data_IF_067784100918
#
_entry.id   IF_067784100918
#
_cell.length_a   1.000
_cell.length_b   1.000
_cell.length_c   1.000
_cell.angle_alpha   90.00
_cell.angle_beta   90.00
_cell.angle_gamma   90.00
#
_symmetry.space_group_name_H-M   'P 1'
#
loop_
_entity.id
_entity.type
_entity.pdbx_description
1 polymer ?
#
# COMPACT_ATOMS: atom_id res chain seq x y z
N UNK A 1 -5.11 27.58 16.36
CA UNK A 1 -5.82 26.12 15.54
C UNK A 1 -4.92 25.93 14.83
N UNK A 2 -4.80 24.56 14.76
CA UNK A 2 -4.20 24.15 13.88
C UNK A 2 -4.43 24.50 12.10
N UNK A 3 -3.53 24.68 11.53
CA UNK A 3 -4.29 24.96 9.85
C UNK A 3 -4.46 23.59 9.77
N UNK A 4 -5.74 24.27 9.12
CA UNK A 4 -6.65 22.65 8.11
C UNK A 4 -6.06 22.70 6.73
N UNK A 5 -5.33 20.67 6.53
CA UNK A 5 -5.15 20.38 5.04
C UNK A 5 -6.15 20.73 4.16
N UNK A 6 -6.19 21.14 2.74
CA UNK A 6 -6.84 21.28 1.91
C UNK A 6 -7.33 19.92 1.03
N UNK A 7 -8.40 19.21 1.24
CA UNK A 7 -8.63 18.08 0.35
C UNK A 7 -9.66 18.68 -0.81
N UNK A 8 -8.90 17.87 -1.55
CA UNK A 8 -9.76 18.28 -2.82
C UNK A 8 -10.76 17.19 -3.12
N UNK A 9 -12.35 16.91 -3.72
CA UNK A 9 -13.17 16.05 -3.69
C UNK A 9 -13.99 16.07 -5.34
N UNK A 10 -13.87 15.15 -6.44
CA UNK A 10 -14.94 15.23 -7.17
C UNK A 10 -15.68 13.83 -6.91
N UNK A 11 -16.64 14.02 -7.06
CA UNK A 11 -17.65 12.72 -7.15
C UNK A 11 -17.48 11.96 -8.75
N UNK A 12 -18.29 10.58 -8.78
CA UNK A 12 -18.15 9.68 -10.05
C UNK A 12 -19.68 9.92 -10.87
N UNK A 13 -20.19 11.14 -10.92
CA UNK A 13 -21.54 11.27 -11.25
C UNK A 13 -20.51 12.41 -13.19
N UNK A 14 -21.23 12.12 -14.11
CA UNK A 14 -20.79 12.85 -15.15
C UNK A 14 -21.94 13.04 -15.69
N UNK A 15 -22.88 14.07 -15.28
CA UNK A 15 -24.14 14.38 -16.07
C UNK A 15 -23.95 15.04 -17.11
N UNK A 16 -22.85 15.16 -17.90
CA UNK A 16 -22.73 15.72 -19.25
C UNK A 16 -22.13 14.87 -20.08
N UNK A 17 -22.22 14.87 -20.92
CA UNK A 17 -21.40 14.10 -21.85
C UNK A 17 -20.16 15.20 -22.52
N UNK A 18 -19.71 16.02 -21.94
CA UNK A 18 -18.67 17.14 -21.96
C UNK A 18 -16.99 16.38 -21.52
N UNK A 19 -17.31 15.64 -20.23
CA UNK A 19 -16.46 15.77 -19.24
C UNK A 19 -16.61 14.03 -18.95
N UNK A 20 -15.61 13.36 -19.46
CA UNK A 20 -15.80 12.09 -18.64
C UNK A 20 -15.07 11.90 -17.44
N UNK A 21 -14.91 10.82 -16.50
CA UNK A 21 -14.10 10.26 -15.34
C UNK A 21 -12.36 10.65 -15.57
N UNK A 22 -11.77 10.06 -16.27
CA UNK A 22 -10.10 10.56 -16.60
C UNK A 22 -10.26 11.92 -16.92
N UNK A 23 -10.88 12.60 -17.17
CA UNK A 23 -11.00 14.49 -17.50
C UNK A 23 -11.36 15.30 -16.18
N UNK A 24 -12.26 14.31 -15.51
CA UNK A 24 -12.93 14.97 -14.09
C UNK A 24 -11.54 14.58 -12.93
N UNK A 25 -10.94 13.30 -13.12
CA UNK A 25 -9.64 13.51 -11.77
C UNK A 25 -8.42 14.28 -12.60
N UNK A 26 -8.04 14.86 -14.14
CA UNK A 26 -7.29 15.29 -14.56
C UNK A 26 -7.35 16.48 -13.42
N UNK A 27 -8.77 17.27 -14.05
CA UNK A 27 -9.31 18.72 -13.25
C UNK A 27 -9.00 18.68 -12.08
N UNK A 28 -9.35 17.43 -11.43
CA UNK A 28 -9.37 16.97 -9.50
C UNK A 28 -7.72 17.63 -9.27
N UNK A 29 -6.85 16.81 -9.44
CA UNK A 29 -5.37 16.86 -9.28
C UNK A 29 -4.76 18.40 -9.57
N UNK A 30 -5.17 18.90 -11.02
CA UNK A 30 -4.72 20.00 -11.30
C UNK A 30 -5.43 21.17 -10.24
N UNK A 31 -6.37 20.71 -10.12
CA UNK A 31 -7.33 22.27 -8.73
C UNK A 31 -6.60 22.21 -7.54
N UNK A 32 -5.95 20.51 -7.61
CA UNK A 32 -5.51 20.38 -6.02
C UNK A 32 -4.01 21.09 -6.21
N UNK A 33 -3.63 21.94 -6.78
CA UNK A 33 -1.91 22.29 -7.20
C UNK A 33 -0.92 21.03 -7.51
N UNK A 34 -1.50 20.32 -7.97
CA UNK A 34 -0.37 19.36 -8.62
C UNK A 34 0.64 20.41 -9.65
N UNK A 35 0.33 21.36 -10.31
CA UNK A 35 1.27 22.29 -11.09
C UNK A 35 2.16 22.91 -10.23
N UNK A 36 2.45 23.19 -8.79
CA UNK A 36 3.13 23.80 -8.03
C UNK A 36 3.98 22.61 -7.75
N UNK A 37 4.50 21.41 -8.42
CA UNK A 37 5.41 20.57 -8.16
C UNK A 37 6.48 20.87 -9.47
N UNK A 38 7.69 21.31 -9.09
CA UNK A 38 8.30 21.01 -10.34
C UNK A 38 8.97 19.76 -10.39
N UNK A 39 8.45 19.07 -11.97
CA UNK A 39 8.62 18.11 -12.24
C UNK A 39 9.79 17.80 -13.48
N UNK A 40 10.58 19.07 -14.11
CA UNK A 40 10.82 18.86 -15.32
C UNK A 40 12.66 18.25 -15.24
N UNK A 41 12.45 17.53 -16.08
CA UNK A 41 13.40 16.24 -15.85
C UNK A 41 13.59 15.56 -15.09
N UNK A 42 12.90 15.82 -13.75
CA UNK A 42 12.53 14.56 -12.90
C UNK A 42 12.25 13.10 -13.09
N UNK A 43 12.93 12.34 -12.00
CA UNK A 43 12.40 10.72 -12.06
C UNK A 43 10.95 11.18 -11.30
N UNK A 44 9.74 10.27 -11.58
CA UNK A 44 8.55 10.26 -10.56
C UNK A 44 8.50 9.03 -10.40
N UNK A 45 8.35 9.00 -9.05
CA UNK A 45 7.18 7.32 -8.28
C UNK A 45 5.77 7.74 -8.28
N UNK A 46 5.26 6.79 -9.21
CA UNK A 46 3.43 6.61 -9.27
C UNK A 46 3.44 5.33 -8.28
N UNK A 47 3.56 5.42 -6.69
CA UNK A 47 3.13 4.65 -6.16
C UNK A 47 1.31 4.17 -6.47
N UNK A 48 0.84 2.34 -6.66
CA UNK A 48 0.02 1.96 -6.42
C UNK A 48 0.05 0.67 -6.26
N UNK A 49 -1.10 -0.21 -6.12
CA UNK A 49 -1.14 -1.84 -5.94
C UNK A 49 -1.65 -2.17 -7.25
N UNK A 50 -1.16 -3.47 -7.48
CA UNK A 50 -0.99 -3.38 -9.17
C UNK A 50 -2.45 -4.85 -9.00
N UNK A 51 -2.85 -5.15 -7.87
CA UNK A 51 -4.21 -5.92 -7.70
C UNK A 51 -2.95 -7.57 -7.89
N UNK A 52 -3.72 -8.42 -7.17
CA UNK A 52 -3.19 -9.87 -7.15
C UNK A 52 -3.92 -10.34 -8.93
N UNK A 53 -3.43 -11.73 -9.13
CA UNK A 53 -4.37 -12.36 -10.30
C UNK A 53 -5.10 -12.94 -9.82
N UNK A 54 -6.26 -12.64 -9.92
CA UNK A 54 -7.39 -12.81 -10.24
C UNK A 54 -8.36 -11.79 -9.21
N UNK A 55 -8.41 -10.84 -8.79
CA UNK A 55 -8.39 -10.06 -8.18
C UNK A 55 -9.31 -8.81 -9.13
N UNK A 56 -10.44 -8.66 -9.31
CA UNK A 56 -10.91 -7.36 -10.15
C UNK A 56 -11.41 -6.04 -9.38
N UNK A 57 -10.88 -5.75 -8.15
CA UNK A 57 -11.11 -4.37 -7.41
C UNK A 57 -10.25 -3.34 -7.41
N UNK A 58 -9.55 -4.14 -7.59
CA UNK A 58 -8.05 -2.86 -8.26
C UNK A 58 -8.47 -1.54 -8.83
N UNK A 59 -7.67 -0.75 -8.60
CA UNK A 59 -8.13 0.83 -9.61
C UNK A 59 -7.26 0.19 -10.98
N UNK A 60 -8.26 0.65 -12.39
CA UNK A 60 -7.89 0.19 -13.30
C UNK A 60 -6.39 1.07 -13.81
N UNK A 61 -5.79 0.53 -15.28
CA UNK A 61 -4.90 0.72 -15.76
C UNK A 61 -5.18 2.24 -16.64
N UNK A 62 -6.54 2.61 -16.54
CA UNK A 62 -6.85 4.36 -16.90
C UNK A 62 -6.53 5.32 -16.04
N UNK A 63 -6.74 4.92 -15.03
CA UNK A 63 -6.27 5.81 -13.73
C UNK A 63 -5.31 6.51 -13.36
N UNK A 64 -4.22 5.39 -13.43
CA UNK A 64 -2.54 5.33 -13.57
C UNK A 64 -2.42 6.06 -14.78
N UNK A 65 -2.90 6.00 -16.00
CA UNK A 65 -2.04 6.60 -17.36
C UNK A 65 -2.82 8.39 -17.31
N UNK A 66 -3.94 8.93 -16.50
CA UNK A 66 -4.01 10.13 -16.22
C UNK A 66 -3.06 11.06 -15.41
N UNK A 67 -2.44 10.10 -14.52
CA UNK A 67 -1.42 10.56 -13.36
C UNK A 67 -0.24 10.65 -14.27
N UNK A 68 0.27 9.49 -15.27
CA UNK A 68 1.21 9.61 -15.87
C UNK A 68 1.38 10.47 -17.03
N UNK A 69 0.10 10.92 -17.62
CA UNK A 69 0.20 11.96 -18.53
C UNK A 69 0.24 13.38 -18.37
N UNK A 70 -0.03 13.64 -16.73
CA UNK A 70 -0.07 14.82 -16.44
C UNK A 70 1.30 14.78 -15.69
N UNK A 71 2.10 14.08 -15.24
CA UNK A 71 3.57 14.16 -15.27
C UNK A 71 4.33 14.19 -16.43
N UNK A 72 4.14 13.54 -17.47
CA UNK A 72 4.68 13.96 -18.63
C UNK A 72 4.74 15.30 -19.58
N UNK A 73 3.60 15.78 -18.73
CA UNK A 73 3.01 16.91 -19.66
C UNK A 73 3.58 18.25 -19.04
N UNK A 74 4.31 18.22 -18.39
CA UNK A 74 5.39 18.75 -17.33
C UNK A 74 6.65 18.40 -17.26
N UNK A 75 7.20 17.58 -18.25
CA UNK A 75 8.48 17.49 -18.21
C UNK A 75 9.01 16.26 -17.51
N UNK A 76 8.22 15.39 -17.33
CA UNK A 76 8.52 14.79 -15.85
C UNK A 76 8.89 13.27 -16.65
N UNK A 77 9.49 12.33 -15.75
CA UNK A 77 9.76 11.22 -16.34
C UNK A 77 9.20 9.98 -15.36
N UNK A 78 7.78 9.68 -15.65
CA UNK A 78 7.07 8.97 -14.64
C UNK A 78 7.45 7.63 -14.84
N UNK A 79 7.74 6.39 -13.20
CA UNK A 79 7.48 4.99 -13.47
C UNK A 79 6.25 4.66 -12.40
N UNK A 80 5.15 3.92 -13.30
CA UNK A 80 4.63 2.70 -11.67
C UNK A 80 5.65 2.21 -11.12
N UNK A 81 5.20 1.89 -9.72
CA UNK A 81 6.47 1.27 -8.41
C UNK A 81 5.15 0.68 -7.91
N UNK A 82 5.53 -0.66 -7.18
CA UNK A 82 5.35 -1.13 -6.22
C UNK A 82 6.00 -2.10 -5.40
N UNK A 83 6.59 -2.61 -4.10
CA UNK A 83 7.45 -3.54 -3.83
C UNK A 83 7.27 -4.88 -4.00
N UNK A 84 7.78 -5.94 -3.83
CA UNK A 84 7.24 -7.19 -3.39
C UNK A 84 6.78 -8.00 -2.21
N UNK A 85 5.91 -8.73 -2.42
CA UNK A 85 4.93 -8.98 -1.23
C UNK A 85 6.28 -10.06 -0.50
N UNK A 86 5.64 -10.02 1.01
CA UNK A 86 6.11 -10.83 1.75
C UNK A 86 5.39 -12.24 1.77
N UNK A 87 4.15 -12.77 1.24
CA UNK A 87 3.35 -14.16 1.03
C UNK A 87 3.53 -14.38 0.00
N UNK A 88 3.28 -15.86 -0.43
CA UNK A 88 2.66 -16.48 -1.54
C UNK A 88 1.92 -15.68 -2.32
N UNK A 89 2.15 -15.04 -3.38
CA UNK A 89 1.21 -15.23 -4.43
C UNK A 89 2.10 -14.72 -6.18
N UNK A 90 1.48 -13.71 -6.64
CA UNK A 90 1.89 -13.68 -7.79
C UNK A 90 2.90 -12.39 -8.19
N UNK A 91 3.26 -11.64 -6.66
CA UNK A 91 3.77 -10.51 -6.44
C UNK A 91 5.00 -10.72 -6.07
N UNK A 92 5.79 -12.46 -5.22
CA UNK A 92 6.81 -12.78 -4.94
C UNK A 92 8.19 -12.43 -5.01
N UNK A 93 8.33 -11.65 -6.21
CA UNK A 93 9.87 -11.18 -7.04
C UNK A 93 9.18 -10.04 -8.32
N UNK A 94 10.41 -9.94 -8.84
CA UNK A 94 10.18 -8.48 -9.48
C UNK A 94 9.55 -9.13 -10.70
N UNK A 95 9.94 -10.45 -11.73
CA UNK A 95 9.43 -10.62 -12.85
C UNK A 95 7.81 -11.39 -12.67
N UNK A 96 7.86 -12.03 -12.04
CA UNK A 96 5.95 -12.36 -11.26
C UNK A 96 5.29 -11.60 -11.04
N UNK A 97 5.75 -10.17 -10.45
CA UNK A 97 5.44 -9.06 -9.76
C UNK A 97 4.68 -8.44 -11.09
N UNK A 98 5.77 -7.48 -12.39
CA UNK A 98 5.52 -7.77 -13.35
C UNK A 98 5.05 -8.34 -14.15
N UNK A 99 4.97 -9.66 -14.19
CA UNK A 99 3.90 -10.18 -15.03
C UNK A 99 2.49 -10.03 -14.49
N UNK A 100 2.24 -10.34 -13.63
CA UNK A 100 1.12 -9.74 -12.32
C UNK A 100 0.30 -8.49 -13.13
N UNK A 101 1.29 -7.18 -12.69
CA UNK A 101 0.63 -6.26 -13.29
C UNK A 101 0.27 -6.20 -14.67
N UNK A 102 0.66 -6.75 -15.72
CA UNK A 102 0.86 -7.20 -17.49
C UNK A 102 -0.91 -7.58 -17.36
N UNK A 103 -1.13 -8.94 -17.03
CA UNK A 103 -2.27 -9.56 -16.29
C UNK A 103 -3.45 -8.64 -16.52
N UNK A 104 -3.19 -7.99 -15.54
CA UNK A 104 -4.25 -6.64 -14.78
C UNK A 104 -4.19 -5.72 -15.48
N UNK A 105 -3.50 -5.25 -16.60
CA UNK A 105 -3.24 -4.54 -17.71
C UNK A 105 -2.38 -3.00 -17.89
N UNK A 106 -1.61 -3.48 -17.04
CA UNK A 106 -0.53 -2.24 -16.27
C UNK A 106 0.60 -2.80 -17.31
N UNK A 107 0.81 -2.12 -18.42
CA UNK A 107 1.57 -2.00 -19.42
C UNK A 107 2.09 -0.46 -19.88
N UNK A 108 3.49 -0.22 -20.07
CA UNK A 108 3.67 0.82 -21.15
C UNK A 108 2.91 1.31 -22.11
N UNK A 109 1.76 0.39 -23.26
CA UNK A 109 1.11 0.82 -24.18
C UNK A 109 -0.72 1.33 -23.25
N UNK A 110 -0.82 0.32 -22.48
CA UNK A 110 -1.89 1.34 -21.77
C UNK A 110 -1.82 2.36 -20.63
N UNK A 111 -0.48 2.07 -19.73
CA UNK A 111 -0.53 3.49 -18.96
C UNK A 111 0.41 4.28 -19.37
N UNK A 112 1.33 4.48 -20.61
CA UNK A 112 2.10 5.02 -21.00
C UNK A 112 3.40 5.16 -20.12
N UNK A 113 3.80 4.49 -19.20
CA UNK A 113 5.40 4.29 -18.93
C UNK A 113 5.57 3.18 -18.01
N UNK A 114 6.84 2.71 -17.72
CA UNK A 114 7.52 1.77 -17.44
C UNK A 114 7.20 1.15 -16.14
N UNK A 115 7.60 0.40 -15.98
CA UNK A 115 7.05 -0.76 -14.16
C UNK A 115 8.46 -0.55 -14.02
N UNK A 116 8.58 -0.16 -12.59
CA UNK A 116 9.88 -0.22 -12.13
C UNK A 116 9.43 -1.38 -10.23
N UNK A 117 10.02 -2.24 -10.15
CA UNK A 117 9.63 -2.59 -8.73
C UNK A 117 10.39 -2.25 -7.76
N UNK A 118 10.24 -1.43 -7.03
CA UNK A 118 11.01 -0.58 -6.29
C UNK A 118 12.22 -1.18 -5.58
N UNK A 119 12.10 -3.01 -4.91
CA UNK A 119 12.94 -3.20 -3.84
C UNK A 119 13.69 -4.53 -4.93
N UNK A 120 13.62 -4.24 -6.27
CA UNK A 120 14.30 -4.97 -7.02
C UNK A 120 14.09 -6.43 -7.34
N UNK A 121 14.66 -7.33 -8.11
CA UNK A 121 14.64 -8.78 -8.33
C UNK A 121 13.90 -9.19 -7.24
N UNK A 122 14.65 -9.50 -6.56
CA UNK A 122 14.30 -10.57 -4.69
C UNK A 122 13.44 -9.78 -3.93
N UNK A 123 13.32 -8.41 -3.99
CA UNK A 123 12.60 -7.81 -2.42
C UNK A 123 14.24 -7.45 -1.58
N UNK A 124 15.21 -7.12 -2.14
CA UNK A 124 16.16 -6.69 -1.04
C UNK A 124 16.72 -5.41 -1.31
N UNK A 125 16.28 -5.13 -2.85
CA UNK A 125 17.14 -4.02 -3.08
C UNK A 125 16.76 -2.83 -2.37
N UNK A 126 17.50 -1.74 -1.32
CA UNK A 126 16.26 -1.23 -0.40
C UNK A 126 17.49 -0.02 0.22
N UNK A 127 17.08 0.83 0.89
CA UNK A 127 17.91 1.60 1.49
C UNK A 127 17.05 2.15 3.38
N UNK A 128 18.10 1.90 3.64
CA UNK A 128 17.46 2.26 5.33
C UNK A 128 17.29 4.17 5.70
N UNK A 129 16.50 4.47 5.97
CA UNK A 129 16.05 5.60 5.58
C UNK A 129 15.36 6.14 7.53
N UNK A 130 16.19 6.96 7.74
CA UNK A 130 16.01 7.05 9.57
C UNK A 130 14.45 7.67 9.64
N UNK A 131 13.86 7.48 10.71
CA UNK A 131 12.57 7.42 11.20
C UNK A 131 12.34 8.85 12.29
N UNK A 132 12.34 9.97 12.03
CA UNK A 132 12.41 11.18 13.33
C UNK A 132 11.50 10.88 14.37
N UNK A 133 11.18 10.68 15.47
CA UNK A 133 10.11 10.74 16.45
C UNK A 133 9.64 9.24 16.23
N UNK A 134 10.05 8.47 15.62
CA UNK A 134 9.70 7.18 15.46
C UNK A 134 9.22 6.13 16.89
N UNK A 135 8.10 5.90 16.90
CA UNK A 135 7.95 4.61 18.36
C UNK A 135 8.45 3.35 18.37
N UNK A 136 8.42 2.84 17.28
CA UNK A 136 8.87 1.31 17.01
C UNK A 136 9.68 0.94 15.67
N UNK A 137 9.98 2.13 14.48
CA UNK A 137 10.97 2.06 13.95
C UNK A 137 11.50 2.77 13.75
N UNK A 138 13.13 2.54 13.70
CA UNK A 138 14.54 3.51 13.95
C UNK A 138 14.97 3.91 12.57
N UNK A 139 15.07 3.16 11.39
CA UNK A 139 15.25 3.34 10.56
C UNK A 139 14.31 2.37 9.62
N UNK A 140 13.36 3.50 9.08
CA UNK A 140 13.03 1.91 7.98
C UNK A 140 13.44 1.65 6.63
N UNK A 141 13.02 0.65 5.85
CA UNK A 141 13.70 -0.35 5.03
C UNK A 141 13.13 -0.17 3.55
N UNK A 142 12.90 0.91 3.08
CA UNK A 142 12.42 1.17 1.57
C UNK A 142 13.19 0.86 0.49
N UNK A 143 12.39 0.23 -0.45
CA UNK A 143 12.56 -0.18 -1.94
C UNK A 143 13.56 1.17 -2.39
N UNK A 144 14.67 0.56 -2.98
CA UNK A 144 15.77 1.80 -3.53
C UNK A 144 15.17 2.77 -4.97
N UNK A 145 14.53 1.91 -5.60
CA UNK A 145 13.62 2.78 -6.81
C UNK A 145 13.34 4.14 -6.47
N UNK A 146 12.20 3.19 -4.94
CA UNK A 146 11.21 4.63 -4.56
C UNK A 146 12.08 5.43 -4.01
N UNK A 147 13.09 5.38 -3.54
CA UNK A 147 13.92 6.93 -2.75
C UNK A 147 14.68 7.21 -3.61
N UNK A 148 15.06 6.78 -4.93
CA UNK A 148 15.85 7.21 -6.03
C UNK A 148 15.16 8.11 -6.62
N UNK A 149 14.25 8.20 -6.10
CA UNK A 149 12.90 9.45 -7.50
C UNK A 149 13.25 10.24 -6.72
N UNK A 150 12.95 11.57 -7.77
CA UNK A 150 12.68 13.42 -7.02
C UNK A 150 11.30 13.42 -6.68
N UNK A 151 10.60 12.77 -7.35
CA UNK A 151 9.12 13.20 -6.48
C UNK A 151 8.60 12.54 -6.59
N UNK A 152 7.93 12.07 -5.20
CA UNK A 152 6.81 10.77 -5.11
C UNK A 152 5.43 11.36 -5.32
N UNK A 153 4.45 9.98 -6.40
CA UNK A 153 3.12 9.94 -6.20
C UNK A 153 2.47 9.16 -5.89
N UNK A 154 1.63 9.04 -4.73
CA UNK A 154 0.39 8.14 -4.72
C UNK A 154 -0.61 7.73 -4.98
N UNK A 155 -1.07 7.06 -6.06
CA UNK A 155 -2.36 6.36 -6.21
C UNK A 155 -2.98 5.44 -5.87
N UNK A 156 -4.29 5.83 -5.13
CA UNK A 156 -4.48 4.90 -3.64
C UNK A 156 -6.11 4.15 -4.15
N UNK A 157 -6.13 3.27 -4.46
CA UNK A 157 -7.48 2.18 -4.10
C UNK A 157 -7.78 2.38 -2.85
N UNK A 158 -8.54 3.30 -2.17
CA UNK A 158 -8.88 3.48 -1.33
C UNK A 158 -10.17 1.77 -0.45
N UNK A 159 -9.70 1.13 0.63
CA UNK A 159 -10.84 0.04 1.18
C UNK A 159 -10.75 -0.56 2.04
N UNK A 160 -11.40 -1.54 2.14
CA UNK A 160 -11.48 -2.48 3.90
C UNK A 160 -9.86 -3.14 3.40
N UNK A 161 -9.33 -3.37 4.90
CA UNK A 161 -8.25 -4.41 5.13
C UNK A 161 -8.60 -5.22 5.94
N UNK A 162 -8.12 -6.21 6.32
CA UNK A 162 -8.62 -7.10 7.46
C UNK A 162 -7.52 -7.05 8.37
N UNK A 163 -6.25 -6.61 8.81
CA UNK A 163 -5.09 -6.23 9.67
C UNK A 163 -5.25 -4.95 10.08
N UNK A 164 -5.24 -3.88 8.78
CA UNK A 164 -5.01 -2.18 9.42
C UNK A 164 -6.60 -1.58 9.46
N UNK A 165 -7.53 -2.41 9.06
CA UNK A 165 -8.82 -1.10 9.34
C UNK A 165 -9.53 -0.90 7.88
N UNK A 166 -8.18 -0.14 7.19
CA UNK A 166 -9.03 0.09 5.90
C UNK A 166 -6.98 0.12 5.19
N UNK A 167 -7.02 0.24 3.83
CA UNK A 167 -6.24 0.32 2.87
C UNK A 167 -5.97 1.94 2.40
N UNK A 168 -5.64 2.62 3.09
CA UNK A 168 -5.81 4.63 2.31
C UNK A 168 -4.52 4.80 1.74
N UNK A 169 -4.32 5.79 2.04
CA UNK A 169 -2.73 6.22 1.17
C UNK A 169 -1.84 6.58 2.02
N UNK A 170 -2.05 6.06 3.43
CA UNK A 170 -0.47 5.99 4.36
C UNK A 170 -0.43 4.31 4.22
N UNK A 171 -1.04 3.16 4.11
CA UNK A 171 -1.16 2.14 4.22
C UNK A 171 -0.65 1.85 2.58
N UNK A 172 -1.04 2.61 1.50
CA UNK A 172 -0.38 2.19 0.06
C UNK A 172 1.16 2.75 0.33
N UNK A 173 1.56 3.97 0.95
CA UNK A 173 2.85 4.82 0.88
C UNK A 173 3.84 3.71 1.66
N UNK A 174 3.36 3.50 3.32
CA UNK A 174 4.64 2.52 4.19
C UNK A 174 4.68 1.21 3.93
N UNK A 175 3.28 0.64 4.01
CA UNK A 175 3.30 -0.61 3.79
C UNK A 175 3.99 -1.01 2.13
N UNK A 176 3.17 -0.58 1.21
CA UNK A 176 3.88 -0.69 -0.23
C UNK A 176 5.22 -0.50 -0.40
N UNK A 177 5.96 0.90 0.17
CA UNK A 177 7.14 1.27 -0.60
C UNK A 177 8.56 0.55 0.52
N UNK A 178 7.99 -0.07 1.26
CA UNK A 178 8.71 -0.97 2.11
C UNK A 178 9.38 -2.23 1.91
N UNK A 179 10.52 -2.72 1.73
CA UNK A 179 11.31 -3.47 0.69
C UNK A 179 10.70 -5.07 1.47
N UNK A 180 11.03 -5.99 1.25
CA UNK A 180 10.66 -7.55 1.67
C UNK A 180 10.62 -7.57 3.31
N UNK A 181 12.43 -6.75 3.89
CA UNK A 181 12.73 -6.86 5.27
C UNK A 181 11.89 -5.95 5.78
N UNK A 182 11.80 -4.95 5.19
CA UNK A 182 10.96 -3.76 5.99
C UNK A 182 9.14 -4.41 5.85
N UNK A 183 8.51 -4.97 5.02
CA UNK A 183 6.90 -5.46 5.08
C UNK A 183 7.20 -6.78 6.15
N UNK A 184 8.63 -7.12 6.76
CA UNK A 184 8.61 -8.09 7.74
C UNK A 184 8.65 -7.39 8.95
N UNK A 185 9.20 -6.23 8.96
CA UNK A 185 9.54 -5.55 10.09
C UNK A 185 8.47 -4.98 10.83
N UNK A 186 7.11 -4.78 9.85
CA UNK A 186 6.17 -4.03 10.16
C UNK A 186 4.97 -5.12 10.31
N UNK A 187 4.86 -6.16 9.34
CA UNK A 187 3.95 -7.22 10.04
C UNK A 187 4.20 -8.10 11.07
N UNK A 188 5.25 -8.52 11.58
CA UNK A 188 5.82 -9.08 13.17
C UNK A 188 6.94 -8.42 13.64
N UNK A 189 7.79 -8.97 14.99
CA UNK A 189 9.33 -8.40 15.25
C UNK A 189 10.46 -8.88 14.06
N UNK A 190 9.85 -9.13 12.87
CA UNK A 190 10.69 -8.78 11.68
C UNK A 190 11.47 -10.69 11.59
N UNK A 191 10.84 -11.58 11.97
CA UNK A 191 11.57 -13.05 12.03
C UNK A 191 10.79 -13.65 11.21
N UNK A 192 11.23 -14.55 10.64
CA UNK A 192 10.43 -15.61 9.55
C UNK A 192 10.09 -17.05 10.20
N UNK A 193 9.47 -17.58 9.95
CA UNK A 193 9.36 -19.07 10.54
C UNK A 193 9.28 -20.04 9.16
N UNK A 194 9.48 -21.52 9.87
CA UNK A 194 9.31 -22.66 8.70
C UNK A 194 8.61 -23.53 9.22
N UNK A 195 7.51 -23.49 7.91
CA UNK A 195 6.28 -24.74 7.93
C UNK A 195 6.96 -26.03 7.51
N UNK A 196 7.21 -26.71 8.90
CA UNK A 196 7.79 -28.26 8.51
C UNK A 196 7.38 -29.22 7.29
N UNK A 197 6.30 -29.25 7.19
CA UNK A 197 5.46 -30.07 5.86
C UNK A 197 5.94 -29.58 4.73
N UNK A 198 6.05 -28.14 4.34
CA UNK A 198 6.41 -27.76 3.03
C UNK A 198 8.25 -27.88 2.83
N UNK A 199 8.67 -28.48 4.38
CA UNK A 199 10.20 -27.73 3.82
C UNK A 199 10.76 -29.07 3.82
N UNK A 200 11.53 -29.51 2.05
CA UNK A 200 12.56 -30.61 1.62
C UNK A 200 13.85 -30.61 2.34
N UNK A 201 14.71 -29.85 3.15
CA UNK A 201 15.76 -29.76 3.72
C UNK A 201 16.99 -29.43 2.42
N UNK A 202 16.55 -28.46 1.41
CA UNK A 202 17.51 -28.36 0.17
C UNK A 202 18.60 -27.42 0.65
N UNK A 203 18.26 -26.66 2.03
CA UNK A 203 19.27 -26.13 2.22
C UNK A 203 19.53 -24.64 1.83
N UNK A 204 18.69 -23.92 0.77
CA UNK A 204 18.61 -22.83 -0.56
C UNK A 204 19.12 -21.57 1.13
N UNK A 205 18.27 -21.75 2.02
CA UNK A 205 17.88 -20.74 3.00
C UNK A 205 19.06 -20.43 3.78
N UNK A 206 20.01 -21.79 4.43
CA UNK A 206 21.33 -21.95 4.96
C UNK A 206 22.39 -20.90 3.98
N UNK A 207 22.28 -21.69 2.80
CA UNK A 207 23.53 -21.43 2.07
C UNK A 207 23.18 -19.15 1.43
N UNK A 208 22.02 -18.93 1.74
CA UNK A 208 21.92 -16.97 1.64
C UNK A 208 21.65 -16.58 2.31
N UNK A 209 21.81 -16.97 3.96
CA UNK A 209 22.24 -16.72 5.61
C UNK A 209 23.02 -16.23 5.83
N UNK A 210 23.49 -14.77 5.67
CA UNK A 210 24.93 -14.61 5.82
C UNK A 210 24.97 -14.52 8.02
N UNK A 211 24.15 -14.92 7.94
CA UNK A 211 23.79 -14.93 9.82
C UNK A 211 23.36 -16.09 10.29
N UNK A 212 23.88 -17.41 9.48
CA UNK A 212 23.77 -18.66 9.84
C UNK A 212 22.25 -19.13 11.03
N UNK A 213 21.04 -18.07 10.40
CA UNK A 213 19.91 -18.25 11.12
C UNK A 213 19.32 -19.83 10.95
N UNK A 214 18.92 -20.24 9.43
CA UNK A 214 18.23 -21.10 9.59
C UNK A 214 19.18 -22.43 9.64
N UNK A 215 18.85 -23.36 10.41
CA UNK A 215 19.54 -24.76 11.20
C UNK A 215 18.95 -25.80 10.96
N UNK A 216 19.48 -26.64 10.42
CA UNK A 216 19.22 -27.81 10.02
C UNK A 216 18.94 -28.92 11.43
N UNK A 217 17.53 -29.53 11.44
CA UNK A 217 17.12 -30.33 12.67
C UNK A 217 17.71 -31.84 12.55
N UNK A 218 17.36 -32.73 13.22
CA UNK A 218 17.65 -34.40 12.71
C UNK A 218 16.77 -35.06 11.89
N UNK A 219 15.39 -34.16 11.85
CA UNK A 219 14.26 -34.61 10.70
C UNK A 219 14.72 -34.22 9.39
N UNK A 220 15.86 -33.46 9.28
CA UNK A 220 16.57 -33.41 7.81
C UNK A 220 15.77 -32.16 7.36
N UNK A 221 15.20 -31.07 8.45
CA UNK A 221 14.36 -30.20 7.67
C UNK A 221 14.85 -29.05 8.76
N UNK A 222 14.93 -27.49 8.02
CA UNK A 222 15.21 -26.20 8.62
C UNK A 222 14.74 -25.58 9.21
N UNK A 223 14.72 -25.21 10.52
CA UNK A 223 13.91 -24.12 11.17
C UNK A 223 14.67 -22.95 11.63
N UNK A 224 14.24 -21.64 12.02
CA UNK A 224 15.02 -20.53 11.88
C UNK A 224 15.33 -20.30 13.42
N UNK A 225 17.05 -19.85 13.57
CA UNK A 225 17.17 -19.83 15.00
C UNK A 225 17.09 -17.99 15.03
N UNK A 226 15.99 -17.58 15.81
CA UNK A 226 15.24 -16.17 16.07
C UNK A 226 16.47 -15.58 16.64
N UNK A 227 17.72 -15.71 17.33
CA UNK A 227 18.39 -15.43 17.96
C UNK A 227 19.53 -14.98 16.71
N UNK A 228 19.85 -15.11 15.93
CA UNK A 228 20.54 -15.15 14.90
C UNK A 228 20.16 -14.80 13.75
N UNK A 229 19.06 -14.34 13.52
CA UNK A 229 17.99 -13.99 13.13
C UNK A 229 17.84 -12.46 12.57
N UNK A 230 18.14 -11.71 11.36
CA UNK A 230 17.81 -9.56 11.48
C UNK A 230 16.59 -9.87 10.32
N UNK A 231 16.06 -10.39 10.27
CA UNK A 231 14.81 -10.09 9.73
C UNK A 231 14.69 -9.42 7.99
N UNK A 232 15.89 -9.95 7.39
CA UNK A 232 16.26 -9.44 6.54
C UNK A 232 15.50 -10.32 5.26
N UNK A 233 14.54 -11.54 5.39
CA UNK A 233 13.73 -12.24 4.75
C UNK A 233 14.48 -12.86 3.19
N UNK A 234 15.58 -12.86 3.16
CA UNK A 234 16.39 -13.45 1.70
C UNK A 234 16.16 -14.84 2.03
N UNK A 235 15.76 -15.99 3.21
CA UNK A 235 15.34 -17.07 3.13
C UNK A 235 14.02 -17.43 2.60
N UNK A 236 13.34 -16.07 3.01
CA UNK A 236 11.57 -16.64 2.53
C UNK A 236 11.58 -16.32 0.76
N UNK A 237 12.42 -15.36 -0.11
CA UNK A 237 12.52 -14.78 -0.94
C UNK A 237 13.07 -16.11 -2.12
N UNK A 238 14.14 -17.27 -0.98
CA UNK A 238 15.11 -17.69 -1.97
C UNK A 238 14.14 -19.48 -2.06
N UNK A 239 13.43 -19.48 -0.77
CA UNK A 239 12.63 -20.95 -0.92
C UNK A 239 11.81 -21.26 -2.12
N UNK A 240 12.49 -23.00 -2.77
CA UNK A 240 11.66 -22.79 -3.76
C UNK A 240 10.15 -23.74 -3.28
N UNK A 241 9.81 -23.84 -2.61
CA UNK A 241 8.56 -24.63 -1.63
C UNK A 241 8.10 -24.02 -0.64
N UNK A 242 8.05 -22.53 -0.76
CA UNK A 242 7.35 -21.30 0.10
C UNK A 242 7.18 -22.22 1.28
N UNK A 243 8.10 -22.66 1.90
CA UNK A 243 8.44 -23.20 3.47
C UNK A 243 8.30 -22.52 4.25
N UNK A 244 9.14 -21.07 4.25
CA UNK A 244 9.38 -20.08 4.79
C UNK A 244 8.57 -18.83 4.55
N UNK A 245 7.83 -18.76 5.57
CA UNK A 245 6.70 -17.79 5.90
C UNK A 245 7.08 -16.24 6.76
N UNK A 246 6.11 -15.29 6.82
CA UNK A 246 6.14 -14.36 7.82
C UNK A 246 5.00 -14.96 8.92
N UNK A 247 5.33 -14.41 10.03
CA UNK A 247 4.07 -14.97 11.12
C UNK A 247 2.54 -14.17 10.77
N UNK A 248 2.34 -12.73 10.37
CA UNK A 248 2.06 -11.93 10.38
C UNK A 248 0.89 -11.68 11.25
N UNK A 249 1.88 -11.68 12.66
CA UNK A 249 1.03 -11.69 14.00
C UNK A 249 0.71 -10.35 14.78
N UNK A 250 1.65 -8.94 13.87
CA UNK A 250 1.89 -8.14 14.93
C UNK A 250 0.49 -7.47 15.09
N UNK A 251 0.45 -7.03 16.52
CA UNK A 251 -1.12 -6.22 16.79
C UNK A 251 -1.20 -5.19 15.78
N UNK A 252 -3.00 -5.04 15.29
CA UNK A 252 -3.40 -4.28 14.26
C UNK A 252 -2.43 -2.75 14.88
N UNK A 253 -2.72 -2.85 16.30
CA UNK A 253 -2.70 -1.07 16.55
C UNK A 253 -0.84 -1.02 16.59
N UNK A 254 0.20 -1.50 16.29
CA UNK A 254 1.29 -1.88 16.39
C UNK A 254 1.54 -1.48 14.77
N UNK A 255 1.22 -2.24 14.23
CA UNK A 255 0.65 -2.67 12.53
C UNK A 255 0.60 -1.15 12.03
N UNK A 256 0.17 -0.31 12.74
CA UNK A 256 -0.92 0.84 12.05
C UNK A 256 0.23 2.32 11.80
N UNK A 257 0.62 1.91 14.03
CA UNK A 257 1.89 2.87 14.05
C UNK A 257 3.37 2.62 13.16
N UNK A 258 3.28 1.06 12.72
CA UNK A 258 4.37 1.17 11.70
C UNK A 258 4.68 1.58 10.39
N UNK A 259 3.54 1.31 10.07
CA UNK A 259 2.85 2.02 8.66
C UNK A 259 2.72 3.56 8.50
N UNK A 260 2.28 4.04 9.78
CA UNK A 260 2.58 5.33 9.48
C UNK A 260 3.84 5.68 9.63
N UNK A 261 4.75 5.58 10.33
CA UNK A 261 6.54 5.39 10.63
C UNK A 261 7.13 5.28 9.26
N UNK A 262 6.92 4.00 8.43
CA UNK A 262 7.06 3.98 6.93
C UNK A 262 6.97 4.92 6.16
N UNK A 263 5.51 5.74 6.61
CA UNK A 263 4.93 6.66 5.72
C UNK A 263 5.91 7.62 5.43
N UNK A 264 6.04 8.01 6.72
CA UNK A 264 7.15 9.32 6.81
C UNK A 264 8.60 9.09 6.36
N UNK A 265 8.97 7.97 6.57
CA UNK A 265 10.33 7.86 6.11
C UNK A 265 10.57 7.93 3.85
N UNK A 266 9.46 7.73 3.79
CA UNK A 266 8.66 8.11 2.15
C UNK A 266 8.92 9.39 1.87
N UNK A 267 8.02 9.91 2.37
CA UNK A 267 7.52 11.11 2.05
C UNK A 267 8.30 12.24 2.79
N UNK A 268 8.56 12.21 3.78
CA UNK A 268 9.76 13.35 4.22
C UNK A 268 11.04 13.65 3.63
N UNK A 269 10.68 14.97 3.27
CA UNK A 269 11.94 16.06 2.75
C UNK A 269 11.72 16.12 1.02
N UNK A 270 10.95 15.73 0.53
CA UNK A 270 10.79 15.70 -0.76
C UNK A 270 9.48 16.22 -0.99
N UNK A 271 9.04 16.39 -2.70
CA UNK A 271 8.08 16.88 -3.04
C UNK A 271 6.98 15.63 -3.48
N UNK A 272 5.77 15.31 -2.79
CA UNK A 272 4.77 14.29 -2.66
C UNK A 272 3.45 15.18 -2.82
N UNK A 273 2.90 14.20 -4.21
CA UNK A 273 1.41 14.23 -4.09
C UNK A 273 0.79 12.55 -3.71
N UNK A 274 -0.97 12.97 -3.30
CA UNK A 274 -1.43 12.05 -2.78
C UNK A 274 -2.63 12.08 -3.58
N UNK A 275 -2.96 10.94 -4.31
CA UNK A 275 -4.83 10.38 -4.92
C UNK A 275 -5.31 9.31 -4.60
N UNK A 276 -6.67 9.48 -4.06
CA UNK A 276 -7.35 8.36 -3.80
C UNK A 276 -8.91 8.35 -4.30
N UNK A 277 -8.88 7.05 -5.07
CA UNK A 277 -9.92 6.67 -5.00
C UNK A 277 -10.91 5.55 -4.25
N UNK A 278 -12.09 6.33 -4.02
CA UNK A 278 -12.91 5.53 -3.30
C UNK A 278 -14.00 4.83 -4.03
N UNK A 279 -13.77 3.99 -4.96
CA UNK A 279 -14.75 2.94 -5.80
C UNK A 279 -14.56 1.01 -5.41
N UNK A 280 -15.28 0.71 -5.73
CA UNK A 280 -15.29 -0.63 -5.79
C UNK A 280 -14.86 -1.34 -4.27
N UNK A 281 -15.29 -0.91 -3.02
CA UNK A 281 -14.58 -0.66 -2.03
C UNK A 281 -15.13 -1.84 -1.23
N UNK A 282 -14.14 -2.57 -1.59
CA UNK A 282 -13.42 -4.34 -1.08
C UNK A 282 -13.83 -4.31 0.27
N UNK A 283 -13.99 -5.19 1.22
CA UNK A 283 -14.28 -5.42 2.19
C UNK A 283 -12.17 -5.65 2.68
N UNK A 284 -11.79 -6.51 1.55
CA UNK A 284 -10.24 -6.82 1.71
C UNK A 284 -9.39 -5.93 1.03
N UNK A 285 -7.92 -6.19 1.14
CA UNK A 285 -7.12 -5.96 0.43
C UNK A 285 -6.98 -6.64 -0.86
N UNK A 286 -6.67 -5.21 -1.96
CA UNK A 286 -6.18 -6.20 -3.07
C UNK A 286 -5.47 -6.69 -3.40
N UNK A 287 -4.58 -7.49 -2.56
CA UNK A 287 -3.27 -8.44 -2.27
C UNK A 287 -3.96 -9.80 -2.15
N UNK A 288 -5.25 -9.77 -2.03
CA UNK A 288 -5.92 -10.88 -2.44
C UNK A 288 -6.41 -11.62 -3.56
N UNK A 289 -6.34 -12.79 -4.19
CA UNK A 289 -6.78 -13.00 -5.44
C UNK A 289 -8.02 -13.13 -5.53
N UNK A 290 -9.16 -12.95 -4.55
CA UNK A 290 -10.60 -13.23 -4.67
C UNK A 290 -10.90 -11.86 -4.09
N UNK A 291 -11.42 -11.01 -4.39
CA UNK A 291 -12.44 -10.36 -4.22
C UNK A 291 -13.37 -10.30 -3.95
N UNK A 292 -14.19 -9.50 -3.03
CA UNK A 292 -16.00 -9.76 -2.91
C UNK A 292 -16.51 -8.38 -3.33
N UNK A 293 -18.05 -8.42 -3.30
CA UNK A 293 -18.91 -7.49 -3.46
C UNK A 293 -18.56 -6.10 -2.35
N UNK A 294 -18.60 -5.05 -2.98
CA UNK A 294 -17.84 -3.42 -2.00
C UNK A 294 -19.01 -3.37 -0.87
N UNK A 295 -18.36 -3.08 0.06
CA UNK A 295 -19.34 -2.69 1.32
C UNK A 295 -20.27 -1.73 1.29
N UNK A 296 -19.92 -0.98 0.50
CA UNK A 296 -20.68 0.49 0.37
C UNK A 296 -21.03 1.11 -1.28
N UNK A 297 -21.61 2.03 -1.88
CA UNK A 297 -21.48 2.80 -3.11
C UNK A 297 -19.77 3.20 -3.27
N UNK A 298 -19.86 3.77 -4.44
CA UNK A 298 -18.46 4.53 -4.81
C UNK A 298 -18.90 5.75 -4.26
N UNK A 299 -18.04 6.77 -3.91
CA UNK A 299 -17.81 7.81 -3.33
C UNK A 299 -17.40 8.89 -4.33
N UNK A 300 -16.12 8.67 -4.40
CA UNK A 300 -15.47 9.66 -5.96
C UNK A 300 -13.76 9.66 -5.56
N UNK A 301 -13.63 10.86 -6.22
CA UNK A 301 -11.91 11.15 -6.08
C UNK A 301 -11.57 12.10 -5.24
N UNK A 302 -10.67 11.58 -4.65
CA UNK A 302 -9.55 13.00 -3.17
C UNK A 302 -8.38 13.33 -4.03
N UNK A 303 -7.52 14.32 -3.94
CA UNK A 303 -6.20 14.86 -4.14
C UNK A 303 -6.29 15.55 -3.02
N UNK A 304 -4.80 15.65 -2.06
CA UNK A 304 -3.99 16.24 -0.90
C UNK A 304 -2.83 16.50 -1.15
N UNK A 305 -1.55 17.22 -0.69
CA UNK A 305 -0.61 17.13 -0.24
C UNK A 305 -0.35 16.80 1.08
N UNK A 306 -1.20 16.44 1.67
CA UNK A 306 -1.26 16.40 3.18
C UNK A 306 -1.83 14.04 3.51
N UNK A 307 -1.14 12.81 3.46
CA UNK A 307 -1.74 12.09 3.07
C UNK A 307 -2.50 12.08 4.40
N UNK A 308 -2.57 12.33 5.72
CA UNK A 308 -2.99 12.24 6.62
C UNK A 308 -4.59 13.15 6.66
N UNK A 309 -4.49 13.64 5.96
CA UNK A 309 -6.09 14.41 5.24
C UNK A 309 -6.20 14.18 4.78
N UNK A 310 -6.33 13.11 3.91
CA UNK A 310 -6.79 12.53 2.92
C UNK A 310 -7.54 11.61 3.36
N UNK A 311 -6.58 10.44 4.02
CA UNK A 311 -7.32 9.07 4.24
C UNK A 311 -8.47 8.90 5.05
N UNK A 312 -7.88 10.26 6.58
CA UNK A 312 -9.11 11.08 7.20
C UNK A 312 -10.44 11.24 6.46
N UNK A 313 -10.46 12.04 5.28
CA UNK A 313 -11.53 12.60 4.47
C UNK A 313 -11.67 11.35 3.83
N UNK A 314 -11.07 10.66 3.73
CA UNK A 314 -11.62 9.34 2.83
C UNK A 314 -12.37 8.36 3.72
N UNK A 315 -11.90 8.14 4.81
CA UNK A 315 -12.72 7.42 5.88
C UNK A 315 -13.88 7.88 6.50
N UNK A 316 -14.17 9.41 6.33
CA UNK A 316 -14.98 10.07 6.98
C UNK A 316 -16.57 9.78 5.87
N UNK A 317 -16.01 9.60 4.13
CA UNK A 317 -16.75 9.78 3.58
C UNK A 317 -17.47 9.04 3.14
N UNK A 318 -16.59 7.53 3.76
CA UNK A 318 -17.11 6.03 3.14
C UNK A 318 -18.22 5.76 4.66
N UNK A 319 -17.66 6.37 6.10
CA UNK A 319 -18.35 5.82 6.80
C UNK A 319 -19.90 6.63 6.80
N UNK A 320 -20.26 8.04 6.21
CA UNK A 320 -21.24 8.78 5.61
C UNK A 320 -21.80 7.71 4.75
N UNK A 321 -21.25 6.30 3.77
CA UNK A 321 -22.33 5.65 2.90
C UNK A 321 -23.24 4.84 3.68
N UNK A 322 -24.44 4.78 3.36
CA UNK A 322 -25.13 3.20 3.35
C UNK A 322 -24.22 1.92 3.30
N UNK A 323 -24.51 1.17 4.12
CA UNK A 323 -24.26 -0.65 3.51
C UNK A 323 -24.72 -0.90 2.66
N UNK A 324 -24.38 -1.86 1.41
CA UNK A 324 -24.80 -2.32 1.09
C UNK A 324 -25.23 -4.13 1.63
N UNK A 325 -26.80 -3.87 1.21
CA UNK A 325 -27.12 -5.19 1.96
C UNK A 325 -26.76 -6.59 1.25
N UNK A 326 -26.05 -6.65 -0.04
CA UNK A 326 -25.85 -7.71 -0.52
C UNK A 326 -24.23 -7.49 -0.50
N UNK A 327 -23.84 -7.41 0.73
CA UNK A 327 -21.97 -7.63 1.07
C UNK A 327 -21.74 -8.51 2.35
N UNK A 328 -20.52 -8.86 2.34
CA UNK A 328 -19.70 -9.42 3.81
C UNK A 328 -20.85 -8.92 4.88
N UNK A 329 -20.90 -7.58 4.94
CA UNK A 329 -21.72 -7.04 5.90
C UNK A 329 -22.77 -7.62 6.44
N UNK A 330 -23.93 -8.58 5.93
CA UNK A 330 -24.67 -9.10 5.74
C UNK A 330 -24.53 -10.36 6.11
N UNK A 331 -23.47 -11.38 5.59
CA UNK A 331 -23.78 -12.71 5.61
C UNK A 331 -23.66 -12.96 7.18
N UNK A 332 -24.04 -13.99 7.65
CA UNK A 332 -24.44 -14.60 8.50
C UNK A 332 -23.37 -15.16 9.23
N UNK A 333 -22.43 -15.27 8.31
CA UNK A 333 -20.86 -16.56 8.65
C UNK A 333 -19.54 -15.06 8.64
N UNK A 334 -20.04 -14.06 8.39
CA UNK A 334 -18.85 -13.01 8.69
C UNK A 334 -18.58 -12.74 10.37
N UNK A 335 -17.34 -12.32 10.80
CA UNK A 335 -17.15 -11.89 11.95
C UNK A 335 -17.21 -10.38 11.76
N UNK A 336 -17.82 -9.87 10.97
CA UNK A 336 -18.56 -8.59 11.26
C UNK A 336 -19.64 -7.58 12.16
N UNK A 337 -19.00 -6.62 12.23
CA UNK A 337 -19.91 -6.07 13.89
C UNK A 337 -20.92 -5.03 13.13
N UNK A 338 -21.98 -5.33 13.03
CA UNK A 338 -23.34 -4.87 12.48
C UNK A 338 -23.49 -3.27 13.77
N UNK A 339 -23.42 -3.35 14.76
CA UNK A 339 -23.84 -2.43 15.67
C UNK A 339 -22.88 -1.29 15.65
N UNK A 340 -21.66 -1.15 14.73
CA UNK A 340 -20.85 -0.04 14.47
C UNK A 340 -21.51 0.50 13.44
N UNK A 341 -21.50 2.03 13.67
CA UNK A 341 -21.75 2.99 12.54
C UNK A 341 -20.58 3.00 11.37
N UNK A 342 -19.10 2.90 12.39
CA UNK A 342 -18.31 2.92 10.88
C UNK A 342 -17.84 1.62 10.02
N UNK A 343 -18.30 1.75 8.86
CA UNK A 343 -18.31 0.68 8.27
C UNK A 343 -16.91 -0.46 8.04
N UNK A 344 -15.90 0.12 8.34
CA UNK A 344 -14.28 -0.10 8.08
C UNK A 344 -14.33 -1.10 9.47
N UNK A 345 -14.90 -0.17 11.13
CA UNK A 345 -14.92 -1.32 12.08
C UNK A 345 -15.94 -1.90 11.82
N UNK A 346 -16.87 -2.02 11.55
CA UNK A 346 -18.46 -2.87 11.24
C UNK A 346 -17.31 -4.51 10.24
N UNK A 347 -16.63 -3.78 9.29
CA UNK A 347 -16.44 -4.95 8.56
C UNK A 347 -15.17 -5.72 9.18
N UNK A 348 -14.36 -4.94 9.96
CA UNK A 348 -13.14 -5.90 10.42
C UNK A 348 -13.01 -5.32 12.30
N UNK A 349 -13.80 -5.92 13.05
CA UNK A 349 -13.94 -5.43 14.45
C UNK A 349 -12.90 -5.68 15.40
N UNK A 350 -12.11 -6.50 14.89
CA UNK A 350 -10.48 -6.40 15.70
C UNK A 350 -9.24 -5.87 15.15
N UNK A 351 -9.77 -4.90 14.08
CA UNK A 351 -8.60 -4.02 13.50
C UNK A 351 -8.89 -2.30 14.05
N UNK A 352 -8.48 -1.61 13.87
CA UNK A 352 -8.18 -0.27 14.35
C UNK A 352 -7.39 0.82 13.47
N UNK A 353 -8.18 1.00 12.45
CA UNK A 353 -7.59 2.03 11.36
C UNK A 353 -7.41 3.96 11.72
N UNK A 354 -7.52 3.91 12.97
CA UNK A 354 -7.88 5.38 13.72
C UNK A 354 -6.59 5.60 14.22
N UNK A 355 -5.88 4.50 14.56
CA UNK A 355 -4.52 4.35 15.23
C UNK A 355 -3.78 4.85 13.71
N UNK A 356 -3.83 4.48 12.90
CA UNK A 356 -2.92 4.97 11.70
C UNK A 356 -2.41 6.79 11.47
N UNK A 357 -3.68 7.26 11.25
CA UNK A 357 -4.20 8.60 11.10
C UNK A 357 -3.54 9.17 12.38
N UNK A 358 -3.75 8.72 13.37
CA UNK A 358 -3.20 9.61 14.95
C UNK A 358 -2.20 9.42 15.12
N UNK A 359 -1.23 8.44 14.77
CA UNK A 359 0.36 8.11 15.21
C UNK A 359 1.17 8.99 13.72
N UNK A 360 0.49 9.22 13.01
CA UNK A 360 0.71 9.71 11.53
C UNK A 360 0.68 11.57 11.62
N UNK A 361 -0.25 11.99 12.47
CA UNK A 361 -0.14 13.70 12.71
C UNK A 361 0.86 13.79 13.98
N UNK A 362 0.50 12.50 14.73
CA UNK A 362 1.99 12.40 15.95
C UNK A 362 3.08 12.82 15.87
N UNK A 363 3.48 11.95 15.03
CA UNK A 363 5.08 11.94 14.28
C UNK A 363 5.21 13.34 12.80
N UNK A 364 4.59 13.85 12.73
CA UNK A 364 4.48 15.06 12.14
C UNK A 364 4.08 15.02 10.45
N UNK A 365 3.52 14.10 9.84
CA UNK A 365 3.20 13.39 8.20
C UNK A 365 2.56 14.41 8.12
N UNK A 366 1.34 14.93 8.68
CA UNK A 366 0.57 15.64 8.21
C UNK A 366 -0.71 16.01 9.56
N UNK A 367 -2.23 16.33 9.13
CA UNK A 367 -2.80 16.43 10.13
C UNK A 367 -4.26 16.22 9.78
N UNK A 368 -5.32 15.65 10.69
CA UNK A 368 -6.41 14.77 10.04
C UNK A 368 -7.33 16.10 10.46
N UNK A 369 -7.29 17.63 10.61
CA UNK A 369 -7.97 18.53 10.21
C UNK A 369 -8.07 18.46 9.23
N UNK A 370 -9.06 18.57 7.98
CA UNK A 370 -8.70 19.37 6.89
C UNK A 370 -10.07 20.03 6.29
N UNK A 371 -10.44 20.71 5.53
CA UNK A 371 -11.11 21.80 4.75
C UNK A 371 -11.69 20.41 3.04
N UNK A 372 -12.67 20.24 3.34
CA UNK A 372 -13.41 19.73 2.07
C UNK A 372 -13.84 20.89 0.74
N UNK A 373 -12.61 20.80 -0.49
CA UNK A 373 -13.03 21.55 -1.33
C UNK A 373 -13.54 20.40 -2.54
N UNK A 374 -14.87 20.85 -2.69
CA UNK A 374 -15.79 20.48 -3.80
C UNK A 374 -15.37 21.19 -4.88
N UNK A 375 -15.23 20.14 -6.43
CA UNK A 375 -15.15 20.76 -8.10
C UNK A 375 -16.02 19.89 -8.52
#
# INVERSE_FOLDING_TARGET
>A
MAEKSKVYFADFRCPSWRENLPQKLARLIMTAGFDDIDMEGKYVAIKMHFGEPGNLAYLRPNWAKVVVDLVKDKGGKPFLTDCNTLYVGGRKNALDHIESAYQNGFNPYNTGCHILIGDGLKGNDEVEVPVEGGEYVKNAKIGRAVMDADVFVSLTHFKGHEQAGMGGALKNIGMGCGSRAGKMEQHNSGKPFVKAKKCIGCGSCAKICAHGAPVKGEDGKYTIDESKCVGCARCLAICPKDAIVSRLDEAPTILNKKIAEYTKAVVDGRPCFHISLVLDLSPNCDCHAANDAPIAPNVGMFASFDPVALDQACADAVIAQPAFLNSVLFDEKCECDRSQSDLLIANHPNTDWKTCVEHAEKIGIGTRQYELIKI
#
